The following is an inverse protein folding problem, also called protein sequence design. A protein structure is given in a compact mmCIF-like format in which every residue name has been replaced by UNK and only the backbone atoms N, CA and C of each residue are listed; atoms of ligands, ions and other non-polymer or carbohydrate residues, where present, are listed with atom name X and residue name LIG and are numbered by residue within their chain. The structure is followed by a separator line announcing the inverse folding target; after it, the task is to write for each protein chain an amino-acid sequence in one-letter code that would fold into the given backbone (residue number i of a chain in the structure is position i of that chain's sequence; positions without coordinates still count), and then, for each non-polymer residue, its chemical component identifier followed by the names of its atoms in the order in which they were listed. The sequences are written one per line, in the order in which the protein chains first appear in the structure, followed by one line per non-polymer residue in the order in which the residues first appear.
data_IF_738349168299
#
_entry.id   IF_738349168299
#
_cell.length_a   1.000
_cell.length_b   1.000
_cell.length_c   1.000
_cell.angle_alpha   90.00
_cell.angle_beta   90.00
_cell.angle_gamma   90.00
#
_symmetry.space_group_name_H-M   'P 1'
#
loop_
_entity.id
_entity.type
_entity.pdbx_description
1 polymer ?
#
# COMPACT_ATOMS: atom_id res chain seq x y z
N UNK A 1 13.55 20.81 18.46
CA UNK A 1 12.21 21.40 17.67
C UNK A 1 11.42 20.98 17.94
N UNK A 2 10.33 21.46 17.74
CA UNK A 2 9.17 20.63 17.96
C UNK A 2 8.65 19.72 17.36
N UNK A 3 8.32 18.07 17.68
CA UNK A 3 8.75 16.73 16.69
C UNK A 3 7.05 17.19 15.63
N UNK A 4 7.23 17.50 14.34
CA UNK A 4 6.54 17.70 13.38
C UNK A 4 5.96 16.39 13.26
N UNK A 5 6.51 15.56 13.17
CA UNK A 5 5.84 14.11 12.56
C UNK A 5 4.52 13.28 13.29
N UNK A 6 4.93 13.45 14.78
CA UNK A 6 3.79 13.08 15.43
C UNK A 6 2.13 13.63 15.13
N UNK A 7 2.32 14.86 15.02
CA UNK A 7 1.39 15.61 14.70
C UNK A 7 0.47 15.54 13.33
N UNK A 8 1.66 15.15 12.06
CA UNK A 8 0.91 14.51 10.79
C UNK A 8 0.46 13.67 10.83
N UNK A 9 0.86 12.50 11.07
CA UNK A 9 0.80 10.97 11.59
C UNK A 9 -0.84 10.77 11.99
N UNK A 10 -0.91 11.89 12.99
CA UNK A 10 -2.22 11.93 13.76
C UNK A 10 -3.35 12.80 13.17
N UNK A 11 -3.13 13.53 12.08
CA UNK A 11 -4.02 13.95 11.61
C UNK A 11 -4.19 13.59 10.47
N UNK A 12 -3.23 12.28 9.55
CA UNK A 12 -3.60 11.24 8.41
C UNK A 12 -4.30 10.58 8.76
N UNK A 13 -4.23 9.79 10.17
CA UNK A 13 -4.65 8.74 10.51
C UNK A 13 -6.03 9.12 12.17
N UNK A 14 -6.16 10.08 11.95
CA UNK A 14 -7.48 10.74 13.20
C UNK A 14 -8.56 9.47 13.23
N UNK A 15 -9.48 9.40 12.19
CA UNK A 15 -10.53 8.65 11.90
C UNK A 15 -10.01 7.07 12.72
N UNK A 16 -9.16 6.61 12.68
CA UNK A 16 -8.10 5.24 13.10
C UNK A 16 -7.80 5.35 15.20
N UNK A 17 -7.23 6.50 14.63
CA UNK A 17 -6.81 7.12 16.22
C UNK A 17 -7.62 7.29 16.92
N UNK A 18 -9.08 7.86 16.71
CA UNK A 18 -10.26 8.13 17.39
C UNK A 18 -11.30 6.49 17.70
N UNK A 19 -11.12 5.72 17.01
CA UNK A 19 -11.28 4.52 17.41
C UNK A 19 -10.25 3.92 18.40
N UNK A 20 -9.09 4.13 17.96
CA UNK A 20 -8.10 3.44 19.35
C UNK A 20 -7.87 4.18 20.48
N UNK A 21 -9.09 5.39 21.04
CA UNK A 21 -9.06 6.13 21.98
C UNK A 21 -9.52 5.64 23.27
N UNK A 22 -8.61 5.39 24.49
CA UNK A 22 -8.54 4.53 25.63
C UNK A 22 -9.91 5.42 26.34
N UNK A 23 -10.23 6.98 26.11
CA UNK A 23 -11.55 7.59 27.03
C UNK A 23 -12.48 7.04 26.37
N UNK A 24 -12.88 6.30 25.37
CA UNK A 24 -14.09 6.31 24.86
C UNK A 24 -15.38 6.07 25.22
N UNK A 25 -14.81 5.57 27.01
CA UNK A 25 -16.38 5.76 27.98
C UNK A 25 -16.24 6.69 28.67
N UNK A 26 -15.51 7.73 28.32
CA UNK A 26 -15.47 9.08 29.71
C UNK A 26 -16.07 10.02 28.26
N UNK A 27 -17.45 10.30 27.49
CA UNK A 27 -17.64 11.46 26.52
C UNK A 27 -16.96 12.90 27.06
N UNK A 28 -17.43 12.69 28.57
CA UNK A 28 -17.37 14.43 29.35
C UNK A 28 -16.19 14.77 28.97
N UNK A 29 -14.64 14.13 28.58
CA UNK A 29 -13.21 14.57 28.45
C UNK A 29 -13.22 15.07 26.96
N UNK A 30 -13.99 15.32 25.90
CA UNK A 30 -13.72 15.11 24.49
C UNK A 30 -12.82 14.91 24.22
N UNK A 31 -12.19 13.46 24.26
CA UNK A 31 -10.70 13.29 23.99
C UNK A 31 -10.45 13.28 22.92
N UNK A 32 -11.16 12.65 21.70
CA UNK A 32 -10.87 12.45 20.12
C UNK A 32 -9.85 12.26 19.62
N UNK A 33 -9.10 11.19 20.67
CA UNK A 33 -7.78 10.80 20.53
C UNK A 33 -6.82 11.48 20.89
N UNK A 34 -7.11 12.17 21.47
CA UNK A 34 -5.55 13.27 22.17
C UNK A 34 -4.85 12.84 23.36
N UNK A 35 -5.37 11.52 23.65
CA UNK A 35 -4.93 10.99 24.74
C UNK A 35 -3.22 10.19 23.73
N UNK A 36 -3.52 9.38 22.77
CA UNK A 36 -2.78 9.11 21.71
C UNK A 36 -1.43 10.02 21.27
N UNK A 37 -2.23 11.63 20.62
CA UNK A 37 -1.19 11.85 20.19
C UNK A 37 -0.52 12.61 21.67
N UNK A 38 -0.91 12.82 22.69
CA UNK A 38 0.17 13.16 23.90
C UNK A 38 0.76 11.72 24.34
N UNK A 39 0.77 11.04 24.71
CA UNK A 39 2.00 9.97 24.47
C UNK A 39 2.93 9.64 23.58
N UNK A 40 2.62 9.71 22.11
CA UNK A 40 3.50 9.73 20.99
C UNK A 40 4.38 11.27 21.47
N UNK A 41 4.04 12.06 21.68
CA UNK A 41 4.42 13.49 21.96
C UNK A 41 5.82 13.17 23.26
N UNK A 42 5.02 12.61 23.95
CA UNK A 42 6.32 12.39 25.12
C UNK A 42 7.24 11.64 25.12
N UNK A 43 7.22 10.18 24.14
CA UNK A 43 7.94 9.24 23.85
C UNK A 43 9.50 10.10 22.68
N UNK A 44 8.31 10.88 22.08
CA UNK A 44 9.36 11.94 21.19
C UNK A 44 10.33 12.46 22.09
N UNK A 45 10.02 13.23 22.92
CA UNK A 45 10.68 14.31 23.48
C UNK A 45 11.57 13.48 24.93
N UNK A 46 11.31 11.81 25.26
CA UNK A 46 12.64 11.54 26.20
C UNK A 46 13.14 10.93 25.51
N UNK A 47 13.06 10.94 23.66
CA UNK A 47 14.05 10.53 22.96
C UNK A 47 15.65 11.51 22.05
N UNK A 48 14.82 12.89 22.72
CA UNK A 48 15.79 13.98 22.52
C UNK A 48 16.53 14.13 23.38
N UNK A 49 17.06 12.61 23.84
CA UNK A 49 18.20 12.99 25.01
C UNK A 49 19.55 13.15 23.76
N UNK A 50 20.33 14.24 24.18
CA UNK A 50 21.12 14.65 23.13
C UNK A 50 22.67 13.25 23.01
N UNK A 51 22.63 12.13 23.79
CA UNK A 51 23.77 11.00 23.79
C UNK A 51 22.57 9.77 22.96
N UNK A 52 21.28 10.10 22.44
CA UNK A 52 20.79 8.61 22.25
C UNK A 52 20.57 8.85 20.82
N UNK A 53 22.48 8.73 19.41
CA UNK A 53 22.31 8.43 18.10
C UNK A 53 21.04 9.10 17.53
N UNK A 54 21.64 10.31 16.97
CA UNK A 54 20.97 10.88 15.24
C UNK A 54 20.42 9.39 14.92
N UNK A 55 19.47 8.75 15.01
CA UNK A 55 18.77 7.87 14.42
C UNK A 55 18.39 8.59 12.47
N UNK A 56 19.41 8.76 11.82
CA UNK A 56 19.12 8.52 10.64
C UNK A 56 17.21 7.69 9.70
N UNK A 57 16.94 8.46 9.44
CA UNK A 57 15.79 7.68 8.77
C UNK A 57 16.05 5.94 8.19
N UNK A 58 15.21 5.01 9.26
CA UNK A 58 15.95 3.85 8.42
C UNK A 58 14.56 3.71 7.69
N UNK A 59 14.96 4.18 6.52
CA UNK A 59 13.94 3.95 5.15
C UNK A 59 13.89 2.04 4.92
N UNK A 60 13.60 1.52 4.91
CA UNK A 60 13.64 0.01 4.64
C UNK A 60 12.97 -0.18 3.02
N UNK A 61 14.19 -0.11 2.11
CA UNK A 61 13.80 -0.08 0.74
C UNK A 61 14.00 -1.75 0.27
N UNK A 62 12.34 -2.88 0.57
CA UNK A 62 13.30 -3.99 -0.82
C UNK A 62 12.77 -3.70 -1.98
N UNK A 63 14.46 -4.51 -2.31
CA UNK A 63 14.48 -4.42 -3.94
C UNK A 63 13.60 -5.94 -4.39
N UNK A 64 12.38 -5.01 -4.77
CA UNK A 64 11.33 -6.15 -5.64
C UNK A 64 12.00 -6.41 -6.88
N UNK A 65 11.83 -7.42 -7.82
CA UNK A 65 12.00 -8.47 -8.51
C UNK A 65 11.03 -7.60 -9.39
N UNK A 66 11.55 -6.56 -10.38
CA UNK A 66 10.76 -6.53 -11.68
C UNK A 66 11.63 -6.35 -13.22
N UNK A 67 10.47 -7.21 -13.60
CA UNK A 67 10.73 -7.43 -15.32
C UNK A 67 9.91 -6.27 -16.19
N UNK A 68 10.67 -5.93 -17.10
CA UNK A 68 9.97 -5.16 -18.18
C UNK A 68 9.36 -6.44 -19.01
N UNK A 69 8.58 -6.33 -19.44
CA UNK A 69 7.84 -7.46 -20.44
C UNK A 69 7.56 -6.52 -22.25
N UNK A 70 8.35 -6.86 -23.17
CA UNK A 70 8.71 -6.41 -24.23
C UNK A 70 7.13 -7.12 -25.16
N UNK A 71 6.13 -6.43 -25.19
CA UNK A 71 5.16 -7.31 -26.05
C UNK A 71 5.39 -6.53 -27.54
N UNK A 72 5.76 -7.99 -28.31
CA UNK A 72 5.68 -7.97 -29.66
C UNK A 72 4.24 -8.08 -29.81
N UNK A 73 3.47 -6.33 -30.05
CA UNK A 73 1.84 -6.87 -31.12
C UNK A 73 2.21 -7.95 -32.12
N UNK A 74 1.63 -9.24 -32.57
CA UNK A 74 2.01 -9.92 -34.00
C UNK A 74 1.00 -9.08 -34.87
N UNK A 75 2.09 -8.81 -35.89
CA UNK A 75 0.91 -8.64 -37.18
C UNK A 75 0.09 -8.24 -37.28
N UNK A 76 -1.05 -8.20 -37.34
CA UNK A 76 -2.35 -8.54 -37.79
C UNK A 76 -2.44 -8.66 -39.12
N UNK A 77 -2.69 -9.10 -39.86
CA UNK A 77 -2.61 -9.34 -41.36
C UNK A 77 -4.05 -8.79 -41.12
N UNK A 78 -4.58 -7.73 -41.93
CA UNK A 78 -6.13 -6.94 -41.97
C UNK A 78 -6.60 -8.07 -43.03
N UNK A 79 -7.53 -8.70 -43.07
CA UNK A 79 -8.01 -9.18 -43.73
C UNK A 79 -9.66 -7.89 -44.10
N UNK A 80 -10.12 -8.04 -45.31
CA UNK A 80 -11.50 -7.67 -45.95
C UNK A 80 -12.25 -8.26 -44.96
N UNK A 81 -12.97 -7.79 -43.70
CA UNK A 81 -13.93 -7.67 -43.01
C UNK A 81 -15.06 -8.16 -43.90
N UNK A 82 -15.64 -9.10 -43.97
CA UNK A 82 -16.79 -9.45 -45.01
C UNK A 82 -18.28 -9.17 -43.79
N UNK A 83 -19.09 -8.49 -43.90
CA UNK A 83 -19.67 -7.94 -43.41
C UNK A 83 -21.37 -8.22 -43.47
N UNK A 84 -21.46 -9.86 -44.24
CA UNK A 84 -22.37 -10.68 -43.61
C UNK A 84 -22.09 -11.25 -42.30
N UNK A 85 -22.92 -11.62 -41.30
CA UNK A 85 -22.98 -11.93 -40.30
C UNK A 85 -23.38 -13.70 -40.77
N UNK A 86 -22.25 -14.21 -40.42
CA UNK A 86 -21.94 -15.55 -40.44
C UNK A 86 -22.29 -15.97 -38.72
N UNK A 87 -23.16 -16.58 -38.72
CA UNK A 87 -22.98 -17.24 -37.09
C UNK A 87 -22.23 -18.32 -36.80
N UNK A 88 -21.17 -18.17 -36.49
CA UNK A 88 -20.25 -19.13 -36.02
C UNK A 88 -19.45 -18.70 -34.90
N UNK A 89 -19.79 -20.16 -33.29
CA UNK A 89 -19.08 -19.34 -32.40
C UNK A 89 -17.53 -19.82 -32.54
N UNK A 90 -16.51 -19.18 -32.52
CA UNK A 90 -15.11 -19.30 -33.12
C UNK A 90 -14.53 -19.00 -31.57
N UNK A 91 -14.50 -20.39 -30.40
CA UNK A 91 -13.92 -20.53 -29.60
C UNK A 91 -12.51 -20.22 -29.46
N UNK A 92 -11.95 -18.92 -29.89
CA UNK A 92 -10.46 -18.34 -29.63
C UNK A 92 -9.41 -18.44 -28.61
N UNK A 93 -10.46 -18.92 -27.46
CA UNK A 93 -9.58 -19.72 -26.26
C UNK A 93 -7.88 -20.41 -26.41
N UNK A 94 -7.47 -19.85 -26.32
CA UNK A 94 -6.43 -20.52 -25.83
C UNK A 94 -5.64 -20.37 -24.56
N UNK A 95 -5.85 -21.77 -23.95
CA UNK A 95 -4.59 -22.14 -22.53
C UNK A 95 -3.40 -21.53 -22.83
N UNK A 96 -2.70 -20.48 -22.58
CA UNK A 96 -1.34 -20.05 -22.50
C UNK A 96 -1.52 -20.71 -20.99
N UNK A 97 -0.32 -21.80 -21.41
CA UNK A 97 0.70 -22.34 -19.99
C UNK A 97 1.36 -21.59 -20.08
N UNK A 98 1.11 -20.44 -19.28
CA UNK A 98 2.32 -19.62 -18.45
C UNK A 98 2.65 -20.51 -17.19
N UNK A 99 4.43 -21.03 -17.53
CA UNK A 99 5.06 -21.53 -16.24
C UNK A 99 5.43 -20.23 -15.65
N UNK A 100 4.34 -19.83 -15.10
CA UNK A 100 4.88 -19.00 -13.63
C UNK A 100 5.29 -19.53 -12.62
N UNK A 101 6.28 -19.11 -12.00
CA UNK A 101 7.11 -19.27 -11.16
C UNK A 101 5.97 -18.71 -9.88
N UNK A 102 4.99 -17.94 -9.78
CA UNK A 102 4.20 -17.33 -8.56
C UNK A 102 2.90 -18.60 -8.37
N UNK A 103 2.68 -19.21 -8.49
CA UNK A 103 2.35 -20.82 -8.27
C UNK A 103 3.42 -21.64 -7.04
N UNK A 104 3.21 -21.83 -5.93
CA UNK A 104 3.93 -22.50 -4.94
C UNK A 104 4.05 -23.18 -5.16
N UNK A 105 5.88 -24.36 -4.79
CA UNK A 105 6.13 -25.68 -5.50
C UNK A 105 4.94 -26.57 -4.45
N UNK A 106 4.39 -27.60 -5.35
CA UNK A 106 3.04 -28.27 -4.92
C UNK A 106 4.25 -29.61 -4.21
N UNK A 107 3.87 -29.73 -2.76
CA UNK A 107 4.35 -30.64 -1.94
C UNK A 107 4.80 -31.97 -2.36
#
# INVERSE_FOLDING_TARGET
MKPIFPVLDFVINYDVIQELCINKDRPELSCNGSCHLKSELAKTAQEDNPLAGKTALKLHFEVLYFQIIQWDLPFVQQSKIDTKVVDSYNSLYAYLTSADSIKPPLA
#
